data_IF_547415176282
#
_entry.id   IF_547415176282
#
_cell.length_a   1.000
_cell.length_b   1.000
_cell.length_c   1.000
_cell.angle_alpha   90.00
_cell.angle_beta   90.00
_cell.angle_gamma   90.00
#
_symmetry.space_group_name_H-M   'P 1'
#
loop_
_entity.id
_entity.type
_entity.pdbx_description
1 polymer ?
#
# COMPACT_ATOMS: atom_id res chain seq x y z
N UNK A 1 -13.46 -8.64 -1.75
CA UNK A 1 -12.44 -7.04 -2.33
C UNK A 1 -11.10 -7.36 -3.38
N UNK A 2 -11.24 -6.81 -4.64
CA UNK A 2 -10.71 -7.38 -5.44
C UNK A 2 -9.19 -6.60 -5.86
N UNK A 3 -8.23 -7.87 -6.04
CA UNK A 3 -6.76 -7.11 -6.23
C UNK A 3 -6.66 -6.28 -7.51
N UNK A 4 -5.65 -5.19 -7.25
CA UNK A 4 -5.69 -4.64 -8.46
C UNK A 4 -4.29 -4.30 -9.34
N UNK A 5 -4.18 -3.85 -10.55
CA UNK A 5 -2.89 -3.51 -10.92
C UNK A 5 -2.75 -2.23 -10.55
N UNK A 6 -1.56 -1.45 -9.70
CA UNK A 6 -1.34 -0.14 -9.55
C UNK A 6 -0.72 1.08 -10.63
N UNK A 7 -0.73 0.37 -11.69
CA UNK A 7 -0.38 0.76 -12.66
C UNK A 7 -2.02 1.44 -13.33
N UNK A 8 -2.72 0.60 -14.00
CA UNK A 8 -4.02 0.59 -13.71
C UNK A 8 -4.78 1.59 -13.27
N UNK A 9 -4.68 1.60 -11.63
CA UNK A 9 -5.68 2.27 -10.97
C UNK A 9 -5.16 3.38 -10.82
N UNK A 10 -3.33 3.73 -11.42
CA UNK A 10 -3.36 5.40 -12.12
C UNK A 10 -3.66 5.79 -12.87
N UNK A 11 -4.12 5.21 -14.15
CA UNK A 11 -4.71 4.92 -15.48
C UNK A 11 -6.28 5.90 -15.20
N UNK A 12 -6.64 4.84 -14.22
CA UNK A 12 -8.28 5.56 -14.22
C UNK A 12 -8.18 6.44 -13.33
N UNK A 13 -7.22 7.32 -12.83
CA UNK A 13 -7.24 8.27 -12.10
C UNK A 13 -7.12 9.32 -12.58
N UNK A 14 -6.50 9.42 -13.63
CA UNK A 14 -5.93 10.28 -14.91
C UNK A 14 -6.88 10.68 -15.96
N UNK A 15 -7.95 9.55 -16.23
CA UNK A 15 -9.66 10.27 -16.74
C UNK A 15 -10.60 10.18 -15.90
N UNK A 16 -10.39 10.98 -15.20
CA UNK A 16 -11.63 11.38 -13.64
C UNK A 16 -12.34 10.06 -13.67
N UNK A 17 -12.26 9.21 -13.80
CA UNK A 17 -13.41 7.48 -13.78
C UNK A 17 -13.08 7.02 -12.34
N UNK A 18 -11.96 8.05 -11.72
CA UNK A 18 -11.47 7.54 -10.34
C UNK A 18 -12.48 7.03 -9.39
N UNK A 19 -13.43 7.65 -9.54
CA UNK A 19 -14.50 7.34 -8.82
C UNK A 19 -15.54 6.12 -9.34
N UNK A 20 -16.01 6.04 -9.96
CA UNK A 20 -16.59 4.54 -10.57
C UNK A 20 -15.27 3.83 -10.84
N UNK A 21 -14.49 3.73 -11.09
CA UNK A 21 -13.72 2.23 -10.78
C UNK A 21 -13.12 2.15 -8.90
N UNK A 22 -13.47 3.18 -8.03
CA UNK A 22 -13.53 2.66 -6.60
C UNK A 22 -14.96 2.30 -6.31
N UNK A 23 -15.64 2.47 -6.63
CA UNK A 23 -16.85 1.78 -6.59
C UNK A 23 -17.45 0.78 -6.96
N UNK A 24 -16.23 0.27 -8.38
CA UNK A 24 -16.33 -1.19 -8.70
C UNK A 24 -15.51 -2.04 -7.65
N UNK A 25 -14.18 -1.30 -6.74
CA UNK A 25 -13.31 -2.29 -6.56
C UNK A 25 -14.04 -2.29 -4.76
N UNK A 26 -15.09 -1.14 -4.73
CA UNK A 26 -15.43 -1.01 -3.45
C UNK A 26 -17.05 -1.62 -3.30
N UNK A 27 -16.84 -3.03 -3.69
CA UNK A 27 -18.53 -3.55 -3.80
C UNK A 27 -18.86 -3.84 -1.96
N UNK A 28 -18.56 -3.22 -1.09
CA UNK A 28 -18.88 -3.39 -0.06
C UNK A 28 -18.91 -1.78 0.27
N UNK A 29 -20.10 -1.29 0.42
CA UNK A 29 -20.98 -0.42 0.87
C UNK A 29 -20.73 1.13 1.63
N UNK A 30 -19.00 1.46 1.64
CA UNK A 30 -18.34 2.37 2.38
C UNK A 30 -17.48 2.64 1.11
N UNK A 31 -17.92 4.08 1.15
CA UNK A 31 -17.41 5.36 0.48
C UNK A 31 -16.24 5.65 1.18
N UNK A 32 -15.21 5.67 0.88
CA UNK A 32 -13.99 5.71 1.30
C UNK A 32 -13.35 7.43 0.53
N UNK A 33 -14.02 8.43 1.24
CA UNK A 33 -13.59 9.62 0.25
C UNK A 33 -12.10 9.93 0.58
N UNK A 34 -11.60 9.58 -0.84
CA UNK A 34 -10.41 9.48 -1.67
C UNK A 34 -9.86 11.08 -1.18
N UNK A 35 -9.02 10.74 -0.82
CA UNK A 35 -8.44 12.75 -0.47
C UNK A 35 -7.81 12.56 -1.86
N UNK A 36 -8.00 14.32 -2.75
CA UNK A 36 -7.08 14.82 -3.59
C UNK A 36 -5.14 14.51 -2.98
N UNK A 37 -4.93 14.42 -1.97
CA UNK A 37 -3.63 14.38 -1.45
C UNK A 37 -3.12 12.94 -1.63
N UNK A 38 -4.39 11.83 -1.20
CA UNK A 38 -3.60 10.73 -1.41
C UNK A 38 -3.90 9.98 -2.80
N UNK A 39 -4.24 10.66 -3.65
CA UNK A 39 -4.47 10.26 -5.69
C UNK A 39 -3.16 11.19 -5.61
N UNK A 40 -2.28 12.35 -5.27
CA UNK A 40 -1.27 12.69 -5.75
C UNK A 40 0.41 11.87 -5.29
N UNK A 41 -0.36 11.71 -3.97
CA UNK A 41 0.94 10.61 -3.03
C UNK A 41 0.94 9.14 -3.61
N UNK A 42 -0.27 8.63 -4.24
CA UNK A 42 -0.25 7.22 -4.53
C UNK A 42 0.57 7.43 -6.11
N UNK A 43 0.32 8.21 -6.90
CA UNK A 43 0.87 9.05 -8.21
C UNK A 43 2.51 8.72 -8.26
N UNK A 44 3.12 9.55 -7.32
CA UNK A 44 4.24 9.92 -6.94
C UNK A 44 4.71 8.66 -6.59
N UNK A 45 3.88 8.02 -5.68
CA UNK A 45 4.86 6.62 -5.64
C UNK A 45 5.03 5.32 -6.80
N UNK A 46 4.16 5.34 -7.37
CA UNK A 46 4.10 4.81 -8.73
C UNK A 46 5.26 5.12 -9.77
N UNK A 47 5.14 6.48 -10.05
CA UNK A 47 6.05 7.11 -10.56
C UNK A 47 7.60 6.69 -10.28
N UNK A 48 7.97 6.92 -9.13
CA UNK A 48 9.17 6.13 -8.70
C UNK A 48 9.69 4.32 -8.85
N UNK A 49 8.32 4.10 -8.84
CA UNK A 49 8.39 3.00 -9.08
C UNK A 49 8.62 1.93 -10.50
N UNK A 50 8.27 3.04 -11.70
CA UNK A 50 8.26 2.81 -13.00
C UNK A 50 9.84 3.36 -13.31
N UNK A 51 9.79 4.45 -12.48
CA UNK A 51 11.45 5.08 -12.63
C UNK A 51 12.59 4.10 -12.94
N UNK A 52 11.85 3.13 -12.11
CA UNK A 52 13.08 2.10 -11.88
C UNK A 52 13.21 0.45 -13.21
N UNK A 53 12.35 1.01 -13.67
CA UNK A 53 12.11 -0.31 -15.14
C UNK A 53 11.70 -1.64 -14.06
N UNK A 54 10.20 -1.27 -13.33
CA UNK A 54 9.64 -3.09 -12.75
C UNK A 54 8.85 -3.27 -13.40
N UNK A 55 9.02 -4.52 -13.87
CA UNK A 55 8.05 -5.37 -14.83
C UNK A 55 6.37 -4.82 -14.01
N UNK A 56 5.92 -5.04 -14.96
CA UNK A 56 3.97 -4.66 -14.63
C UNK A 56 3.33 -5.52 -14.14
N UNK A 57 3.76 -6.96 -13.78
CA UNK A 57 3.65 -7.91 -13.47
C UNK A 57 3.47 -7.74 -12.46
N UNK A 58 4.85 -7.14 -11.43
CA UNK A 58 5.03 -6.91 -10.23
C UNK A 58 3.60 -5.96 -9.39
N UNK A 59 3.00 -5.00 -10.45
CA UNK A 59 2.27 -4.28 -10.03
C UNK A 59 1.09 -4.97 -9.71
N UNK A 60 0.71 -6.08 -10.06
CA UNK A 60 -0.54 -6.88 -9.89
C UNK A 60 -0.53 -7.07 -8.51
N UNK A 61 -2.04 -7.84 -8.01
CA UNK A 61 -2.41 -8.26 -7.10
C UNK A 61 -2.02 -7.17 -5.55
N UNK A 62 -2.28 -5.64 -6.07
CA UNK A 62 -2.57 -5.01 -4.54
C UNK A 62 -3.91 -4.94 -3.97
N UNK A 63 -3.94 -4.45 -2.84
CA UNK A 63 -5.26 -4.48 -2.51
C UNK A 63 -5.39 -2.80 -2.30
N UNK A 64 -6.13 -1.99 -2.50
CA UNK A 64 -5.51 -0.65 -2.21
C UNK A 64 -7.01 -0.12 -1.23
N UNK A 65 -6.51 0.72 0.00
CA UNK A 65 -7.53 0.74 0.74
C UNK A 65 -8.62 -0.16 1.84
N UNK A 66 -7.77 -1.13 1.86
CA UNK A 66 -8.48 -2.04 2.76
C UNK A 66 -8.76 -1.75 3.95
N UNK A 67 -10.06 -1.68 4.71
CA UNK A 67 -10.83 -1.52 5.71
C UNK A 67 -11.24 -2.74 6.84
N UNK A 68 -11.27 -2.53 7.66
CA UNK A 68 -11.59 -3.75 8.83
C UNK A 68 -12.80 -2.63 9.56
N UNK A 69 -14.17 -2.42 9.38
CA UNK A 69 -14.94 -1.40 9.45
C UNK A 69 -15.11 -1.80 11.37
N UNK A 70 -14.83 -2.56 12.06
CA UNK A 70 -15.23 -2.95 13.15
C UNK A 70 -14.18 -2.14 14.32
N UNK A 71 -12.91 -1.71 13.92
CA UNK A 71 -11.87 -1.21 14.52
C UNK A 71 -11.52 0.15 14.18
N UNK A 72 -12.26 0.45 12.35
CA UNK A 72 -12.01 1.79 12.17
C UNK A 72 -10.93 1.99 11.80
N UNK A 73 -9.92 0.47 11.16
CA UNK A 73 -9.00 0.41 10.47
C UNK A 73 -8.46 0.35 8.97
N UNK A 74 -7.72 1.22 8.56
CA UNK A 74 -7.66 0.93 7.14
C UNK A 74 -6.12 1.29 6.64
N UNK A 75 -5.87 0.29 5.78
CA UNK A 75 -4.57 0.34 4.74
C UNK A 75 -4.77 0.87 3.70
N UNK A 76 -3.44 1.80 3.59
CA UNK A 76 -3.19 1.99 1.80
C UNK A 76 -3.05 1.40 0.96
N UNK A 77 -2.10 0.08 0.97
CA UNK A 77 -1.84 -0.36 0.17
C UNK A 77 -1.36 -1.87 0.84
N UNK A 78 -1.75 -3.24 0.49
CA UNK A 78 -1.65 -4.43 0.53
C UNK A 78 -1.26 -5.48 -0.48
N UNK A 79 -0.14 -6.26 -0.58
CA UNK A 79 0.18 -7.21 -1.02
C UNK A 79 0.52 -8.47 -0.46
N UNK A 80 -0.31 -9.21 -0.66
CA UNK A 80 -0.31 -10.83 0.25
C UNK A 80 -0.08 -11.64 -0.36
N UNK A 81 1.47 -12.33 -0.35
CA UNK A 81 1.19 -13.64 -1.27
C UNK A 81 0.90 -14.82 -0.51
N UNK A 82 0.83 -15.96 -1.19
CA UNK A 82 0.10 -16.77 -0.67
C UNK A 82 1.24 -18.16 0.08
N UNK A 83 2.57 -17.99 -0.43
CA UNK A 83 2.96 -19.01 0.05
C UNK A 83 4.41 -17.49 0.69
N UNK A 84 4.20 -16.68 1.19
CA UNK A 84 5.06 -15.81 1.45
C UNK A 84 4.71 -14.30 2.59
N UNK A 85 4.94 -13.22 2.35
CA UNK A 85 4.91 -12.24 3.36
C UNK A 85 3.89 -11.39 3.02
N UNK A 86 2.98 -11.13 3.80
CA UNK A 86 2.26 -9.72 3.42
C UNK A 86 2.78 -8.47 3.77
N UNK A 87 2.61 -7.78 2.67
CA UNK A 87 3.49 -6.55 2.24
C UNK A 87 2.29 -5.07 2.67
N UNK A 88 2.44 -4.25 3.64
CA UNK A 88 1.85 -3.31 4.18
C UNK A 88 2.85 -1.80 3.81
N UNK A 89 2.27 -1.18 2.98
CA UNK A 89 2.83 -0.35 2.41
C UNK A 89 1.98 1.69 3.07
N UNK A 90 1.88 1.81 3.60
CA UNK A 90 1.45 3.35 4.03
C UNK A 90 1.74 4.51 3.02
N UNK A 91 1.00 5.58 2.57
CA UNK A 91 1.40 6.82 2.09
C UNK A 91 1.15 7.60 2.85
N UNK A 92 1.93 8.60 3.00
CA UNK A 92 1.92 10.27 3.38
C UNK A 92 2.13 11.15 2.72
N UNK A 93 1.12 12.12 2.29
CA UNK A 93 1.73 13.27 1.59
C UNK A 93 2.83 14.01 2.02
N UNK A 94 2.70 14.30 3.28
CA UNK A 94 4.02 15.01 3.73
C UNK A 94 4.82 14.12 4.69
N UNK A 95 5.96 14.71 5.46
CA UNK A 95 6.52 14.45 6.64
C UNK A 95 5.43 14.41 7.91
N UNK A 96 5.61 13.65 8.42
CA UNK A 96 4.91 13.50 10.36
C UNK A 96 5.98 13.23 11.21
N UNK A 97 5.76 13.28 12.08
CA UNK A 97 6.45 12.97 13.60
C UNK A 97 6.90 11.30 13.64
N UNK A 98 8.01 10.94 13.30
CA UNK A 98 8.28 9.57 13.17
C UNK A 98 7.99 8.76 13.88
N UNK A 99 7.76 8.94 15.44
CA UNK A 99 7.09 8.40 16.42
C UNK A 99 6.00 8.54 15.37
N UNK A 100 5.03 8.79 15.08
CA UNK A 100 3.86 8.52 14.76
C UNK A 100 3.12 7.58 13.45
N UNK A 101 4.67 7.46 12.53
CA UNK A 101 4.90 6.25 11.30
C UNK A 101 4.78 5.01 12.55
N UNK A 102 6.01 5.37 13.29
CA UNK A 102 6.48 3.94 13.95
C UNK A 102 5.07 2.81 14.85
N UNK A 103 4.20 4.12 15.53
CA UNK A 103 2.94 3.51 16.19
C UNK A 103 1.97 3.19 15.38
N UNK A 104 2.27 3.96 13.93
CA UNK A 104 1.23 3.39 13.05
C UNK A 104 1.78 1.54 12.41
N UNK A 105 2.57 2.05 11.83
CA UNK A 105 3.29 0.38 11.30
C UNK A 105 2.93 -0.64 12.65
N UNK A 106 3.57 -0.33 14.13
CA UNK A 106 3.57 -1.26 14.84
C UNK A 106 1.97 -1.78 15.22
N UNK A 107 0.96 -1.07 14.87
CA UNK A 107 -0.69 -1.24 14.54
C UNK A 107 -0.87 -1.42 13.74
N UNK A 108 -0.97 -1.66 12.55
CA UNK A 108 -0.63 -2.50 11.65
C UNK A 108 -0.15 -4.05 11.41
N UNK A 109 1.48 -4.29 12.03
CA UNK A 109 1.89 -5.21 12.33
C UNK A 109 0.47 -6.09 12.99
N UNK A 110 0.25 -5.06 14.44
CA UNK A 110 -0.66 -6.34 14.99
C UNK A 110 -1.51 -7.00 14.65
N UNK A 111 -2.30 -5.97 13.68
CA UNK A 111 -3.72 -6.61 13.02
C UNK A 111 -3.23 -7.38 11.93
N UNK A 112 -2.45 -7.55 11.17
CA UNK A 112 -1.30 -8.20 9.82
C UNK A 112 -1.25 -9.76 10.68
N UNK A 113 -0.92 -9.77 11.87
CA UNK A 113 -0.42 -10.76 12.33
C UNK A 113 -1.35 -12.02 11.98
N UNK A 114 -2.85 -11.87 12.24
CA UNK A 114 -3.79 -12.62 12.29
C UNK A 114 -3.66 -13.37 10.55
N UNK A 115 -2.98 -13.11 9.94
CA UNK A 115 -2.70 -13.51 8.51
C UNK A 115 -1.52 -15.02 8.66
N UNK A 116 -0.94 -15.05 10.05
CA UNK A 116 0.08 -16.00 10.17
C UNK A 116 1.33 -15.90 9.41
N UNK A 117 1.62 -15.11 9.06
CA UNK A 117 2.40 -14.41 7.91
C UNK A 117 3.59 -13.67 8.18
N UNK A 118 5.06 -13.74 7.70
CA UNK A 118 6.08 -12.91 8.29
C UNK A 118 4.99 -11.34 7.15
N UNK A 119 5.62 -10.00 8.09
CA UNK A 119 4.48 -8.53 7.71
C UNK A 119 6.05 -7.75 7.58
N UNK A 120 5.96 -7.28 5.99
CA UNK A 120 6.68 -7.01 5.80
C UNK A 120 6.23 -5.11 5.86
N UNK A 121 6.61 -3.92 6.75
CA UNK A 121 5.73 -2.59 6.67
C UNK A 121 6.73 -1.69 6.31
N UNK A 122 6.43 -0.81 5.05
CA UNK A 122 6.66 0.55 4.99
C UNK A 122 5.90 1.76 5.38
N UNK A 123 6.63 2.74 4.96
CA UNK A 123 5.68 4.00 4.92
C UNK A 123 6.44 5.04 3.67
N UNK A 124 5.93 5.22 2.80
CA UNK A 124 6.30 6.36 1.94
C UNK A 124 5.99 7.26 2.13
N UNK A 125 6.81 8.37 2.16
CA UNK A 125 6.39 9.71 2.54
C UNK A 125 6.95 10.73 1.26
N UNK A 126 6.08 11.54 0.76
CA UNK A 126 6.43 12.13 -0.29
C UNK A 126 6.79 13.76 0.26
N UNK A 127 7.75 14.30 -0.32
CA UNK A 127 8.35 15.42 0.18
C UNK A 127 8.79 16.39 -1.07
N UNK A 128 8.54 17.40 -0.73
CA UNK A 128 9.43 18.42 -1.74
C UNK A 128 9.93 18.19 -3.13
N UNK A 129 11.47 17.33 -2.59
CA UNK A 129 12.45 17.34 -3.35
C UNK A 129 12.64 15.87 -3.69
N UNK A 130 11.30 14.71 -3.59
CA UNK A 130 11.39 13.34 -3.63
C UNK A 130 10.94 12.55 -2.82
N UNK A 131 11.39 11.39 -2.30
CA UNK A 131 10.55 10.80 -1.21
C UNK A 131 11.35 10.43 0.08
N UNK A 132 10.68 10.38 0.83
CA UNK A 132 11.47 9.15 2.35
C UNK A 132 10.81 8.01 2.51
N UNK A 133 11.41 6.98 2.78
CA UNK A 133 11.01 4.95 3.06
C UNK A 133 11.32 5.37 4.39
N UNK A 134 10.29 4.63 4.92
CA UNK A 134 10.60 4.27 6.69
C UNK A 134 10.65 2.72 6.45
N UNK A 135 11.03 1.53 7.24
CA UNK A 135 10.43 0.61 7.54
C UNK A 135 10.37 -0.09 8.95
N UNK A 136 9.87 -0.85 9.11
CA UNK A 136 9.18 -1.34 11.10
C UNK A 136 9.61 -2.59 10.75
N UNK A 137 10.71 -3.35 11.64
CA UNK A 137 11.11 -4.84 11.63
C UNK A 137 10.67 -5.21 12.68
N UNK A 138 9.54 -5.01 13.21
CA UNK A 138 8.81 -5.64 14.76
C UNK A 138 9.01 -4.79 16.10
N UNK A 139 10.44 -4.68 16.29
CA UNK A 139 11.02 -3.44 16.93
C UNK A 139 10.92 -2.12 17.25
N UNK A 140 11.64 -1.48 16.14
CA UNK A 140 12.00 0.06 15.72
C UNK A 140 11.60 0.40 14.08
N UNK A 141 11.49 1.91 14.37
CA UNK A 141 11.26 2.24 13.04
C UNK A 141 13.05 2.59 12.29
N UNK A 142 13.06 2.25 11.03
CA UNK A 142 14.09 2.57 10.51
C UNK A 142 14.04 3.21 8.90
N UNK A 143 15.32 4.06 8.21
CA UNK A 143 14.89 4.61 7.32
C UNK A 143 15.33 4.14 6.29
N UNK A 144 14.61 3.69 5.45
CA UNK A 144 14.54 2.80 4.30
C UNK A 144 14.96 3.42 2.93
N UNK A 145 14.91 2.95 1.71
CA UNK A 145 14.84 4.03 0.70
C UNK A 145 13.26 2.40 -0.51
N UNK A 146 12.65 3.49 -1.60
CA UNK A 146 12.68 2.90 -2.52
C UNK A 146 12.80 1.78 -2.84
N UNK A 147 14.56 1.35 -3.10
CA UNK A 147 14.98 -0.24 -3.90
C UNK A 147 14.04 -1.61 -3.02
N UNK A 148 14.48 -0.40 -1.45
CA UNK A 148 14.00 -1.85 -0.47
C UNK A 148 12.66 -2.43 -0.84
N UNK A 149 11.27 -1.52 -0.97
CA UNK A 149 10.25 -1.83 -1.31
C UNK A 149 10.24 -2.56 -2.16
N UNK A 150 10.89 -2.11 -3.52
CA UNK A 150 11.07 -2.93 -4.74
C UNK A 150 11.36 -4.56 -4.72
N UNK A 151 12.69 -4.61 -3.66
CA UNK A 151 12.91 -6.13 -3.64
C UNK A 151 11.47 -6.90 -3.00
N UNK A 152 10.85 -6.05 -1.84
CA UNK A 152 9.98 -6.54 -1.57
C UNK A 152 8.49 -7.08 -2.28
N UNK A 153 8.46 -6.08 -3.12
CA UNK A 153 7.09 -6.57 -4.24
C UNK A 153 7.89 -7.10 -5.19
N UNK A 154 9.02 -7.65 -5.79
CA UNK A 154 9.42 -8.10 -6.74
C UNK A 154 9.84 -9.98 -6.63
N UNK A 155 8.74 -9.75 -6.00
CA UNK A 155 8.72 -11.75 -5.66
C UNK A 155 8.22 -12.84 -6.52
N UNK A 156 9.02 -13.67 -7.22
CA UNK A 156 7.61 -14.90 -7.55
C UNK A 156 7.05 -15.41 -6.84
N UNK A 157 5.47 -15.42 -6.99
CA UNK A 157 4.74 -16.32 -6.45
C UNK A 157 3.16 -15.58 -6.05
N UNK A 158 2.73 -16.63 -6.03
CA UNK A 158 1.22 -16.67 -6.27
C UNK A 158 0.79 -15.90 -5.15
N UNK A 159 -0.14 -14.61 -5.77
CA UNK A 159 -0.56 -13.66 -4.49
C UNK A 159 -2.17 -14.12 -4.09
N UNK A 160 -2.65 -14.13 -3.10
CA UNK A 160 -3.63 -14.35 -2.29
C UNK A 160 -4.90 -13.58 -3.11
N UNK A 161 -5.91 -14.18 -3.66
CA UNK A 161 -6.82 -13.42 -4.21
C UNK A 161 -8.51 -13.75 -3.74
N UNK A 162 -8.26 -14.44 -2.79
CA UNK A 162 -9.43 -14.82 -1.79
C UNK A 162 -10.27 -13.68 -0.81
N UNK A 163 -11.59 -14.00 -1.11
CA UNK A 163 -12.04 -13.09 -0.11
C UNK A 163 -11.97 -12.91 1.38
N UNK A 164 -10.90 -11.57 1.53
CA UNK A 164 -10.76 -11.81 3.28
C UNK A 164 -12.30 -11.57 3.97
N UNK A 165 -12.75 -12.25 4.30
CA UNK A 165 -13.77 -12.36 5.22
C UNK A 165 -13.03 -12.31 6.77
#
# INVERSE_FOLDING_TARGET
>A
MDAINLYVLCQAIDLDNFGDYKDTLTKSGNRLAVKKEEIITLKSFLSELLSRKIQMSYLDNFIYGFSIPQISKEFDLLKIYENGPVINIELKSRMIDEKKIEYQLKKNQYYLSHFKKEIISFTYVMTETGSKVFSYDGVSLKESNISEILFSICQDGECYHKDIE
#
